data_IF_140319609851
#
_entry.id   IF_140319609851
#
_cell.length_a   1.000
_cell.length_b   1.000
_cell.length_c   1.000
_cell.angle_alpha   90.00
_cell.angle_beta   90.00
_cell.angle_gamma   90.00
#
_symmetry.space_group_name_H-M   'P 1'
#
loop_
_entity.id
_entity.type
_entity.pdbx_description
1 polymer ?
#
# COMPACT_ATOMS: atom_id res chain seq x y z
N UNK A 1 -8.52 47.26 -12.53
CA UNK A 1 -7.96 45.98 -12.60
C UNK A 1 -7.37 45.44 -13.53
N UNK A 2 -5.79 45.38 -13.70
CA UNK A 2 -4.87 44.49 -14.76
C UNK A 2 -5.41 43.28 -15.06
N UNK A 3 -5.26 42.51 -16.06
CA UNK A 3 -6.12 41.52 -16.39
C UNK A 3 -4.35 40.51 -15.79
N UNK A 4 -4.55 38.97 -15.01
CA UNK A 4 -3.76 38.50 -14.81
C UNK A 4 -3.08 38.14 -16.41
N UNK A 5 -2.05 38.49 -16.37
CA UNK A 5 -1.01 37.73 -17.45
C UNK A 5 -0.84 36.00 -17.46
N UNK A 6 -1.87 35.77 -18.58
CA UNK A 6 -1.72 34.14 -18.56
C UNK A 6 -0.03 33.49 -18.73
N UNK A 7 0.92 34.94 -18.72
CA UNK A 7 2.54 34.09 -19.10
C UNK A 7 3.05 34.05 -17.88
N UNK A 8 2.33 34.47 -16.55
CA UNK A 8 2.94 34.14 -15.53
C UNK A 8 2.85 32.47 -15.14
N UNK A 9 3.11 32.05 -16.26
CA UNK A 9 3.90 30.61 -15.49
C UNK A 9 4.70 30.40 -14.42
N UNK A 10 4.33 30.23 -13.26
CA UNK A 10 5.25 29.48 -12.54
C UNK A 10 6.35 28.81 -13.26
N UNK A 11 7.37 28.60 -13.56
CA UNK A 11 8.60 28.02 -13.66
C UNK A 11 8.99 26.71 -13.02
N UNK A 12 8.05 25.78 -14.24
CA UNK A 12 7.73 24.36 -13.53
C UNK A 12 9.02 23.51 -12.97
N UNK A 13 10.19 23.85 -14.29
CA UNK A 13 11.64 23.56 -13.82
C UNK A 13 12.22 24.05 -12.33
N UNK A 14 11.71 24.87 -11.73
CA UNK A 14 12.36 25.31 -10.79
C UNK A 14 11.72 24.59 -9.57
N UNK A 15 10.43 23.77 -9.72
CA UNK A 15 9.85 23.54 -8.73
C UNK A 15 9.58 22.07 -8.57
N UNK A 16 9.92 21.37 -9.94
CA UNK A 16 9.67 19.73 -10.31
C UNK A 16 11.05 19.37 -9.82
N UNK A 17 11.83 19.12 -8.53
CA UNK A 17 13.05 18.88 -8.72
C UNK A 17 12.63 17.95 -7.29
N UNK A 18 11.97 17.22 -6.82
CA UNK A 18 12.02 16.35 -5.95
C UNK A 18 11.94 14.83 -6.71
N UNK A 19 12.18 14.20 -6.02
CA UNK A 19 11.96 12.42 -6.10
C UNK A 19 11.84 12.06 -4.89
N UNK A 20 11.18 10.70 -5.38
CA UNK A 20 10.55 9.83 -4.13
C UNK A 20 10.77 8.10 -4.80
N UNK A 21 11.28 7.41 -3.91
CA UNK A 21 11.41 6.50 -4.00
C UNK A 21 10.74 5.31 -2.98
N UNK A 22 10.06 4.32 -3.20
CA UNK A 22 9.44 3.37 -2.55
C UNK A 22 9.96 1.87 -2.57
N UNK A 23 10.58 1.26 -1.53
CA UNK A 23 10.82 0.02 -1.53
C UNK A 23 9.47 -0.89 -0.65
N UNK A 24 8.78 -2.09 -1.64
CA UNK A 24 7.70 -2.74 -1.18
C UNK A 24 8.58 -4.06 -0.63
N UNK A 25 8.62 -4.39 0.24
CA UNK A 25 8.79 -5.96 1.32
C UNK A 25 7.92 -6.70 1.99
N UNK A 26 7.81 -8.08 2.18
CA UNK A 26 6.88 -8.85 3.05
C UNK A 26 7.78 -8.39 4.56
N UNK A 27 7.02 -9.28 5.33
CA UNK A 27 7.76 -9.38 6.65
C UNK A 27 8.84 -10.24 6.63
N UNK A 28 9.55 -11.32 5.99
CA UNK A 28 10.80 -11.58 6.17
C UNK A 28 11.75 -10.75 4.83
N UNK A 29 11.30 -9.28 4.54
CA UNK A 29 12.20 -8.81 3.28
C UNK A 29 11.98 -9.35 2.13
N UNK A 30 10.77 -9.68 1.77
CA UNK A 30 11.24 -10.54 0.54
C UNK A 30 10.80 -9.43 -0.99
N UNK A 31 11.25 -8.62 -1.58
CA UNK A 31 10.59 -7.63 -2.55
C UNK A 31 9.04 -8.16 -3.11
N UNK A 32 8.18 -7.42 -3.02
CA UNK A 32 6.84 -7.58 -3.81
C UNK A 32 6.84 -6.86 -4.90
N UNK A 33 7.49 -7.42 -6.49
CA UNK A 33 7.40 -7.11 -7.58
C UNK A 33 6.12 -6.99 -8.73
N UNK A 34 6.49 -6.42 -9.85
CA UNK A 34 5.02 -5.60 -10.48
C UNK A 34 3.44 -5.89 -9.78
N UNK A 35 3.94 -4.87 -8.58
CA UNK A 35 2.80 -3.94 -7.99
C UNK A 35 2.25 -2.50 -8.61
N UNK A 36 0.90 -3.11 -8.72
CA UNK A 36 0.42 -1.51 -9.67
C UNK A 36 0.79 -0.59 -9.05
N UNK A 37 0.86 0.29 -9.33
CA UNK A 37 0.66 1.59 -8.26
C UNK A 37 0.34 2.63 -9.33
N UNK A 38 -0.40 3.48 -8.61
CA UNK A 38 -0.65 5.24 -8.56
C UNK A 38 -0.41 5.85 -7.34
N UNK A 39 0.87 6.86 -7.80
CA UNK A 39 1.29 7.75 -7.08
C UNK A 39 0.36 9.37 -7.51
N UNK A 40 0.09 9.95 -6.65
CA UNK A 40 -0.99 11.39 -6.67
C UNK A 40 -0.23 12.54 -5.88
N UNK A 41 0.22 13.74 -6.34
CA UNK A 41 0.77 14.94 -5.45
C UNK A 41 -0.52 15.38 -4.79
N UNK A 42 -0.25 15.70 -3.45
CA UNK A 42 -1.72 16.27 -2.61
C UNK A 42 -1.58 17.74 -2.96
N UNK A 43 -0.64 18.34 -3.26
CA UNK A 43 -0.85 20.03 -4.02
C UNK A 43 -1.27 19.86 -5.09
N UNK A 44 -1.48 18.77 -6.03
CA UNK A 44 -2.15 18.47 -7.28
C UNK A 44 -2.82 17.30 -7.91
N UNK A 45 -3.91 17.24 -7.61
CA UNK A 45 -4.58 16.08 -7.65
C UNK A 45 -4.49 15.37 -9.34
N UNK A 46 -4.33 16.40 -9.95
CA UNK A 46 -4.02 16.36 -11.86
C UNK A 46 -2.48 15.56 -11.84
N UNK A 47 -1.94 15.75 -11.14
CA UNK A 47 -0.80 14.93 -10.92
C UNK A 47 -0.44 13.85 -10.72
N UNK A 48 -0.60 12.57 -11.71
CA UNK A 48 -1.01 11.06 -11.21
C UNK A 48 0.53 10.49 -12.15
N UNK A 49 1.09 9.38 -11.56
CA UNK A 49 1.86 8.83 -11.99
C UNK A 49 1.51 7.14 -11.49
N UNK A 50 1.66 6.13 -12.78
CA UNK A 50 1.37 5.27 -12.40
C UNK A 50 2.38 4.25 -13.58
N UNK A 51 2.67 2.99 -12.69
CA UNK A 51 3.34 2.01 -13.11
C UNK A 51 3.47 0.90 -12.36
N UNK A 52 4.68 0.03 -12.58
CA UNK A 52 4.84 -1.58 -11.50
C UNK A 52 6.13 -1.08 -10.39
N UNK A 53 6.16 -2.02 -9.42
CA UNK A 53 7.21 -2.08 -9.17
C UNK A 53 8.21 -2.99 -9.44
N UNK A 54 9.47 -2.69 -9.94
CA UNK A 54 10.82 -3.40 -10.48
C UNK A 54 10.49 -4.68 -9.74
N UNK A 55 11.82 -5.65 -10.29
CA UNK A 55 12.25 -7.02 -9.44
C UNK A 55 13.07 -6.73 -8.22
N UNK A 56 13.09 -5.60 -7.89
CA UNK A 56 13.51 -5.24 -6.26
C UNK A 56 12.19 -4.61 -5.55
N UNK A 57 11.38 -4.69 -5.99
CA UNK A 57 10.22 -3.99 -5.30
C UNK A 57 10.16 -2.65 -5.40
N UNK A 58 10.84 -1.97 -6.42
CA UNK A 58 10.98 -0.38 -6.15
C UNK A 58 10.12 -0.01 -7.09
N UNK A 59 9.62 1.47 -6.22
CA UNK A 59 9.58 2.79 -7.93
C UNK A 59 9.97 3.65 -7.12
N UNK A 60 10.89 4.26 -8.20
CA UNK A 60 10.95 5.68 -8.26
C UNK A 60 10.40 6.78 -8.76
N UNK A 61 9.83 7.47 -8.32
CA UNK A 61 9.39 9.27 -9.45
C UNK A 61 10.21 10.05 -9.48
N UNK A 62 10.40 11.05 -10.36
CA UNK A 62 11.55 12.08 -10.36
C UNK A 62 10.53 13.17 -10.34
N UNK A 63 11.10 14.61 -11.04
CA UNK A 63 10.57 16.00 -11.42
C UNK A 63 8.98 16.14 -10.60
N UNK A 64 9.29 15.73 -9.19
CA UNK A 64 7.80 15.97 -8.09
C UNK A 64 8.08 17.43 -7.65
N UNK A 65 6.90 17.76 -7.49
CA UNK A 65 6.60 18.95 -6.81
C UNK A 65 7.17 19.00 -5.40
N UNK A 66 7.30 20.15 -4.49
CA UNK A 66 7.64 19.79 -3.08
C UNK A 66 6.18 19.66 -1.98
N UNK A 67 5.43 18.50 -2.55
CA UNK A 67 4.63 18.51 -2.05
C UNK A 67 4.54 17.09 -1.09
N UNK A 68 4.01 16.69 -0.10
CA UNK A 68 3.19 15.28 0.30
C UNK A 68 2.68 14.49 -1.20
N UNK A 69 3.15 13.21 -1.44
CA UNK A 69 2.55 12.49 -2.29
C UNK A 69 2.07 11.48 -1.43
N UNK A 70 0.78 10.91 -2.45
CA UNK A 70 0.37 9.62 -1.99
C UNK A 70 0.40 8.73 -2.90
N UNK A 71 0.61 7.62 -1.95
CA UNK A 71 0.77 5.84 -3.20
C UNK A 71 -0.53 5.13 -2.59
N UNK A 72 -0.83 4.49 -3.60
CA UNK A 72 -1.99 3.88 -4.08
C UNK A 72 -1.36 2.98 -4.57
N UNK A 73 -1.56 1.46 -3.84
CA UNK A 73 -1.29 -0.03 -4.98
C UNK A 73 -2.58 -0.84 -5.23
N UNK A 74 -2.82 -1.19 -6.39
CA UNK A 74 -4.15 -1.83 -6.90
C UNK A 74 -4.18 -3.39 -5.75
N UNK A 75 -5.71 -2.96 -5.31
CA UNK A 75 -5.85 -3.91 -3.96
C UNK A 75 -5.88 -5.30 -4.40
N UNK A 76 -6.23 -5.83 -5.50
CA UNK A 76 -6.06 -7.12 -5.61
C UNK A 76 -4.77 -8.20 -5.88
N UNK A 77 -4.13 -7.30 -6.98
CA UNK A 77 -2.77 -7.89 -6.83
C UNK A 77 -2.04 -7.67 -5.70
N UNK A 78 -2.08 -7.06 -4.98
CA UNK A 78 -1.37 -6.96 -3.62
C UNK A 78 -1.98 -8.37 -2.59
N UNK A 79 -3.17 -8.19 -2.82
CA UNK A 79 -3.41 -9.56 -2.12
C UNK A 79 -3.08 -10.80 -1.98
N UNK A 80 -3.65 -10.30 -4.20
CA UNK A 80 -3.06 -12.00 -4.71
C UNK A 80 -1.23 -12.55 -4.23
N UNK A 81 -0.67 -11.68 -4.10
CA UNK A 81 0.78 -11.48 -3.48
C UNK A 81 0.90 -11.98 -2.41
N UNK A 82 0.66 -11.28 -1.48
CA UNK A 82 1.16 -11.21 -0.19
C UNK A 82 0.44 -12.66 0.50
N UNK A 83 -1.06 -13.04 0.14
CA UNK A 83 -1.18 -13.82 0.40
C UNK A 83 -0.64 -15.18 0.08
N UNK A 84 0.05 -15.46 -0.95
CA UNK A 84 1.05 -16.73 -1.33
C UNK A 84 2.37 -16.60 -0.17
N UNK A 85 2.80 -15.50 0.11
CA UNK A 85 3.86 -15.67 1.43
C UNK A 85 3.56 -16.23 2.53
N UNK A 86 4.56 -16.29 3.22
CA UNK A 86 4.73 -17.17 4.74
C UNK A 86 4.86 -16.53 5.62
N UNK A 87 3.96 -15.72 6.37
CA UNK A 87 4.21 -14.55 7.28
C UNK A 87 4.81 -15.34 9.16
N UNK A 88 5.59 -14.09 8.86
CA UNK A 88 6.93 -14.80 9.80
C UNK A 88 6.17 -15.35 11.41
N UNK A 89 6.74 -15.62 12.30
CA UNK A 89 6.14 -16.76 13.30
C UNK A 89 5.31 -15.13 14.51
N UNK A 90 6.24 -14.41 14.10
CA UNK A 90 5.93 -13.00 15.57
C UNK A 90 5.83 -11.96 14.10
N UNK A 91 4.88 -11.25 13.99
CA UNK A 91 4.23 -10.25 13.52
C UNK A 91 4.35 -8.77 13.93
N UNK A 92 4.65 -8.22 13.33
CA UNK A 92 4.76 -6.70 13.91
C UNK A 92 6.05 -5.69 13.91
N UNK A 93 5.91 -4.74 13.83
CA UNK A 93 7.16 -3.76 13.72
C UNK A 93 8.36 -4.08 14.46
N UNK A 94 7.95 -3.83 15.86
CA UNK A 94 8.85 -4.46 17.14
C UNK A 94 9.88 -5.74 16.59
N UNK A 95 9.42 -6.92 16.07
CA UNK A 95 9.54 -7.80 15.84
C UNK A 95 10.68 -7.81 14.16
N UNK A 96 10.96 -6.61 13.49
CA UNK A 96 11.29 -6.37 12.21
C UNK A 96 12.83 -6.88 11.85
N UNK A 97 12.68 -7.69 10.98
CA UNK A 97 14.28 -7.87 10.67
C UNK A 97 14.78 -6.53 9.68
N UNK A 98 13.86 -6.28 8.92
CA UNK A 98 14.19 -5.44 7.92
C UNK A 98 14.31 -3.79 8.18
N UNK A 99 14.17 -3.10 9.72
CA UNK A 99 13.73 -2.28 10.04
C UNK A 99 15.06 -1.91 10.49
N UNK A 100 15.88 -2.49 10.97
CA UNK A 100 17.65 -2.25 11.78
C UNK A 100 18.31 -1.89 10.39
N UNK A 101 18.07 -2.71 9.01
CA UNK A 101 19.14 -2.79 7.88
C UNK A 101 18.46 -1.54 7.09
N UNK A 102 17.21 -1.34 6.76
CA UNK A 102 16.71 -0.08 6.32
C UNK A 102 17.27 1.36 6.91
N UNK A 103 17.41 1.39 8.27
CA UNK A 103 18.10 2.98 9.29
C UNK A 103 19.28 2.60 8.95
N UNK A 104 19.93 2.06 8.77
CA UNK A 104 21.57 1.94 8.29
C UNK A 104 22.04 2.26 7.28
N UNK A 105 21.47 1.70 6.15
CA UNK A 105 21.11 2.18 4.79
C UNK A 105 20.91 3.60 4.93
N UNK A 106 20.48 4.54 5.41
CA UNK A 106 20.16 5.83 5.69
C UNK A 106 18.41 6.16 5.17
N UNK A 107 17.50 4.85 4.81
CA UNK A 107 16.34 4.90 3.84
C UNK A 107 15.16 4.92 5.83
N UNK A 108 14.12 5.64 5.33
CA UNK A 108 12.82 5.40 6.29
C UNK A 108 12.48 3.98 5.91
N UNK A 109 12.08 4.10 7.09
CA UNK A 109 10.81 2.78 7.56
C UNK A 109 9.75 2.78 8.07
N UNK A 110 8.52 2.11 7.09
CA UNK A 110 7.32 1.79 7.98
C UNK A 110 6.55 0.22 7.62
N UNK A 111 5.92 -0.15 9.02
CA UNK A 111 5.51 -0.97 8.93
C UNK A 111 4.10 -0.77 8.89
N UNK A 112 3.72 -1.36 8.05
CA UNK A 112 2.14 -1.13 7.22
C UNK A 112 1.33 -2.28 6.95
N UNK A 113 -0.12 -2.11 7.09
CA UNK A 113 -0.77 -2.83 6.62
C UNK A 113 -1.21 -3.05 4.76
N UNK A 114 -2.06 -4.07 4.40
CA UNK A 114 -2.72 -4.34 2.99
C UNK A 114 -3.81 -2.99 2.70
N UNK A 115 -4.39 -2.56 3.99
CA UNK A 115 -5.45 -1.35 3.67
C UNK A 115 -4.75 -0.16 3.73
N UNK A 116 -3.69 0.20 4.07
CA UNK A 116 -3.26 1.95 4.53
C UNK A 116 -2.45 1.65 2.89
N UNK A 117 -2.53 0.55 2.00
CA UNK A 117 -1.86 1.01 0.83
C UNK A 117 -2.65 0.90 -0.48
N UNK A 118 -3.32 0.16 -0.56
CA UNK A 118 -5.05 -0.47 -1.13
C UNK A 118 -5.26 0.83 -1.62
N UNK A 119 -6.32 0.71 -3.03
CA UNK A 119 -7.00 1.44 -3.12
C UNK A 119 -8.48 0.93 -3.15
N UNK A 120 -9.10 -0.10 -2.52
CA UNK A 120 -9.83 -0.73 -2.38
C UNK A 120 -9.81 -1.90 -1.25
N UNK A 121 -10.54 -2.36 -1.53
CA UNK A 121 -11.05 -3.76 -0.32
C UNK A 121 -10.89 -5.08 -1.51
N UNK A 122 -9.83 -5.73 -1.36
CA UNK A 122 -9.62 -7.26 -2.70
C UNK A 122 -10.69 -8.09 -1.98
N UNK A 123 -11.03 -9.14 -2.83
CA UNK A 123 -11.32 -10.32 -2.79
C UNK A 123 -10.20 -11.37 -2.50
N UNK A 124 -10.41 -12.04 -1.14
CA UNK A 124 -9.53 -13.21 -0.36
C UNK A 124 -10.33 -14.08 0.13
N UNK A 125 -9.75 -15.18 -0.69
CA UNK A 125 -9.81 -16.60 -0.75
C UNK A 125 -10.40 -17.08 1.16
N UNK A 126 -11.10 -17.61 1.26
CA UNK A 126 -11.66 -17.71 2.44
C UNK A 126 -12.33 -16.73 3.92
N UNK A 127 -11.91 -15.29 3.22
CA UNK A 127 -12.46 -14.57 4.04
C UNK A 127 -13.89 -14.00 3.18
N UNK A 128 -14.90 -13.84 4.60
CA UNK A 128 -16.26 -12.91 4.20
C UNK A 128 -15.34 -11.46 4.00
N UNK A 129 -16.47 -10.66 3.08
CA UNK A 129 -15.94 -9.27 2.97
C UNK A 129 -16.22 -8.32 3.68
N UNK A 130 -16.95 -8.78 4.86
CA UNK A 130 -17.43 -7.99 6.41
C UNK A 130 -16.19 -8.10 7.31
N UNK A 131 -15.99 -9.77 7.16
CA UNK A 131 -14.56 -10.08 8.22
C UNK A 131 -13.15 -8.85 7.50
N UNK A 132 -13.26 -9.05 6.45
CA UNK A 132 -12.21 -8.35 5.57
C UNK A 132 -12.29 -6.87 6.52
N UNK A 133 -13.16 -5.94 5.95
CA UNK A 133 -13.34 -4.87 6.26
C UNK A 133 -12.82 -4.51 8.11
N UNK A 134 -13.64 -5.74 8.76
CA UNK A 134 -13.54 -5.39 9.71
C UNK A 134 -12.23 -5.92 10.88
N UNK A 135 -11.17 -5.98 10.07
CA UNK A 135 -10.05 -6.90 10.29
C UNK A 135 -8.84 -5.75 10.45
N UNK A 136 -7.89 -6.12 11.37
CA UNK A 136 -6.77 -5.10 11.80
C UNK A 136 -6.14 -4.62 10.42
N UNK A 137 -6.20 -5.71 8.93
CA UNK A 137 -5.43 -5.19 7.78
C UNK A 137 -6.14 -3.61 7.31
N UNK A 138 -7.26 -3.63 7.85
CA UNK A 138 -8.36 -2.49 7.41
C UNK A 138 -8.45 -1.50 7.96
N UNK A 139 -8.44 -1.76 9.42
CA UNK A 139 -8.79 -1.11 10.78
C UNK A 139 -7.93 0.50 10.54
N UNK A 140 -8.88 1.70 10.13
CA UNK A 140 -8.30 2.76 10.01
C UNK A 140 -8.00 3.11 8.54
N UNK A 141 -8.12 2.29 8.04
CA UNK A 141 -7.67 2.81 6.46
C UNK A 141 -9.51 3.59 5.91
N UNK A 142 -8.40 4.37 4.88
CA UNK A 142 -9.47 5.03 4.04
C UNK A 142 -9.23 4.69 2.44
N UNK A 143 -8.70 3.58 2.07
CA UNK A 143 -8.88 3.25 1.13
C UNK A 143 -8.02 4.21 -0.20
N UNK A 144 -7.44 4.99 0.47
CA UNK A 144 -6.66 6.28 -0.68
C UNK A 144 -5.52 6.26 -0.80
N UNK A 145 -4.94 5.05 -0.02
CA UNK A 145 -3.69 4.84 -0.48
C UNK A 145 -2.73 5.58 0.94
N UNK A 146 -1.38 5.53 1.23
CA UNK A 146 -0.61 5.50 2.01
C UNK A 146 0.14 7.63 1.69
N UNK A 147 0.01 8.70 2.53
CA UNK A 147 -0.08 9.86 2.24
C UNK A 147 1.49 9.53 3.04
N UNK A 148 2.94 10.52 2.04
CA UNK A 148 4.05 10.09 2.17
C UNK A 148 4.76 11.58 2.62
N UNK A 149 5.77 11.88 3.06
CA UNK A 149 6.52 12.87 2.98
C UNK A 149 7.69 13.04 4.37
N UNK A 150 8.90 13.67 4.17
CA UNK A 150 9.38 14.70 2.88
C UNK A 150 9.93 13.65 1.93
N UNK A 151 9.62 14.41 0.95
CA UNK A 151 10.74 13.75 -0.53
C UNK A 151 11.81 13.90 -0.92
N UNK A 152 12.63 13.79 -1.39
CA UNK A 152 13.96 13.19 -1.82
C UNK A 152 14.51 12.13 -0.81
N UNK A 153 13.75 10.87 -0.77
CA UNK A 153 14.29 9.66 -0.17
C UNK A 153 13.78 8.37 -0.61
N UNK A 154 14.20 7.47 0.00
CA UNK A 154 13.22 6.06 -0.50
C UNK A 154 12.52 5.69 1.52
N UNK A 155 11.63 5.00 1.01
CA UNK A 155 10.94 4.54 2.23
C UNK A 155 11.00 2.97 1.83
N UNK A 156 11.13 1.91 2.44
CA UNK A 156 11.30 1.03 2.78
C UNK A 156 9.88 0.43 3.67
N UNK A 157 8.85 -0.52 2.67
CA UNK A 157 7.30 -0.21 3.21
C UNK A 157 7.25 -1.52 3.56
N UNK A 158 7.44 -2.31 4.69
CA UNK A 158 7.58 -3.55 5.44
C UNK A 158 5.73 -4.03 5.66
N UNK A 159 4.87 -4.70 5.09
CA UNK A 159 4.12 -4.92 4.37
C UNK A 159 3.64 -6.03 5.30
N UNK A 160 2.92 -6.09 5.87
CA UNK A 160 2.00 -7.09 7.05
C UNK A 160 1.50 -8.26 6.28
N UNK A 161 1.64 -9.72 6.44
CA UNK A 161 1.04 -10.69 5.45
C UNK A 161 -0.46 -10.50 6.12
N UNK A 162 -1.51 -11.43 4.87
CA UNK A 162 -2.23 -12.29 5.24
C UNK A 162 -2.69 -13.50 5.14
N UNK A 163 -2.87 -13.89 6.22
CA UNK A 163 -3.26 -15.47 6.21
C UNK A 163 -4.95 -15.33 5.38
N UNK A 164 -4.98 -17.16 4.41
CA UNK A 164 -5.96 -17.25 3.97
C UNK A 164 -6.88 -17.86 5.67
N UNK A 165 -8.07 -17.55 5.12
CA UNK A 165 -8.65 -18.06 6.87
C UNK A 165 -8.77 -19.60 6.46
N UNK A 166 -8.50 -20.26 7.10
CA UNK A 166 -8.95 -21.59 7.67
C UNK A 166 -9.66 -22.18 6.82
N UNK A 167 -10.47 -22.31 5.65
CA UNK A 167 -11.97 -23.15 5.16
C UNK A 167 -11.75 -24.31 5.79
N UNK A 168 -12.85 -23.85 7.20
CA UNK A 168 -13.35 -25.33 7.48
C UNK A 168 -14.54 -24.89 8.38
N UNK A 169 -15.35 -24.02 7.43
CA UNK A 169 -16.76 -23.73 7.73
C UNK A 169 -17.60 -24.36 6.58
N UNK A 170 -17.45 -25.47 6.98
CA UNK A 170 -18.50 -26.17 6.71
C UNK A 170 -20.44 -25.91 6.70
N UNK A 171 -20.80 -25.57 5.66
CA UNK A 171 -22.20 -25.09 5.75
C UNK A 171 -22.97 -26.30 6.20
N UNK A 172 -23.42 -26.70 7.86
CA UNK A 172 -23.98 -27.29 8.33
C UNK A 172 -25.33 -26.44 9.11
N UNK A 173 -26.11 -26.04 8.62
CA UNK A 173 -26.81 -24.96 9.30
C UNK A 173 -28.30 -25.17 8.32
N UNK A 174 -28.73 -26.35 8.15
CA UNK A 174 -29.74 -26.87 7.00
C UNK A 174 -30.31 -28.17 6.75
N UNK A 175 -30.70 -28.57 8.24
CA UNK A 175 -31.43 -29.62 8.33
C UNK A 175 -32.77 -29.20 9.43
N UNK A 176 -33.52 -28.89 8.08
CA UNK A 176 -35.34 -28.59 8.27
C UNK A 176 -35.60 -30.05 9.13
N UNK A 177 -35.79 -29.92 10.48
CA UNK A 177 -36.88 -31.12 10.80
C UNK A 177 -38.11 -30.38 11.56
N UNK A 178 -38.81 -29.04 10.84
CA UNK A 178 -40.70 -29.37 11.02
C UNK A 178 -40.87 -30.67 10.85
N UNK A 179 -41.72 -31.39 11.63
CA UNK A 179 -43.30 -32.38 11.21
C UNK A 179 -43.16 -32.63 12.73
N UNK A 180 -43.67 -32.16 13.79
CA UNK A 180 -45.33 -31.89 13.95
C UNK A 180 -45.51 -33.55 13.43
N UNK A 181 -45.43 -34.48 14.31
CA UNK A 181 -47.15 -35.22 14.51
C UNK A 181 -46.20 -36.28 15.68
#
# INVERSE_FOLDING_TARGET
MKPLDPTNCIDCQKILKHWIEFQLVDEQGEPLTGMPYKLTSRGNKSIVRTGTTDGNGLLREEDLPPMPVILSISAQPLADEIVKRTPRPKTGEANSHVKPKTLTDGHEYQYITLGMLSDGYPTIQGWQEQELQNSDHFRGSTLQGLSTHPLNRRYVLEIRMVKKCACNRDITLGSVDVLRS
#
